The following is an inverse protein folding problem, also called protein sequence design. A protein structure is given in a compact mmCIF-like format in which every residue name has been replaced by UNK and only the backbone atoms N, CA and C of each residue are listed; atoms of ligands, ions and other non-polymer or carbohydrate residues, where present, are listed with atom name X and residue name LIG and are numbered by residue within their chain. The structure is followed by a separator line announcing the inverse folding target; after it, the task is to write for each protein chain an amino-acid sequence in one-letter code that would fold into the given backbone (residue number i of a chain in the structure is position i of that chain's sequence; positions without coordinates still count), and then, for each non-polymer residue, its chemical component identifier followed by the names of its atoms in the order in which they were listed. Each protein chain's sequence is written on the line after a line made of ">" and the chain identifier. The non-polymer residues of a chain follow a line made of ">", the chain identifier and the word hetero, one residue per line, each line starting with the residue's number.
data_IF_039216540756
#
_entry.id   IF_039216540756
#
_cell.length_a   1.000
_cell.length_b   1.000
_cell.length_c   1.000
_cell.angle_alpha   90.00
_cell.angle_beta   90.00
_cell.angle_gamma   90.00
#
_symmetry.space_group_name_H-M   'P 1'
#
loop_
_entity.id
_entity.type
_entity.pdbx_description
1 polymer ?
#
# COMPACT_ATOMS: atom_id res chain seq x y z
N UNK A 1 -53.61 -24.68 -66.66
CA UNK A 1 -53.91 -23.00 -66.30
C UNK A 1 -53.77 -23.33 -64.80
N UNK A 2 -54.50 -24.28 -64.22
CA UNK A 2 -54.45 -24.60 -62.36
C UNK A 2 -52.66 -24.67 -61.96
N UNK A 3 -51.56 -25.47 -62.66
CA UNK A 3 -50.61 -25.23 -62.30
C UNK A 3 -49.86 -24.12 -62.03
N UNK A 4 -50.13 -23.09 -63.21
CA UNK A 4 -49.53 -21.44 -63.04
C UNK A 4 -50.09 -20.73 -61.79
N UNK A 5 -51.56 -21.15 -61.38
CA UNK A 5 -52.09 -20.36 -60.46
C UNK A 5 -51.60 -20.61 -59.07
N UNK A 6 -51.31 -22.20 -58.75
CA UNK A 6 -50.95 -22.70 -57.65
C UNK A 6 -48.98 -21.95 -57.25
N UNK A 7 -48.57 -22.06 -58.77
CA UNK A 7 -47.17 -22.08 -58.31
C UNK A 7 -47.21 -20.30 -58.20
N UNK A 8 -48.24 -19.70 -58.42
CA UNK A 8 -48.41 -17.69 -58.14
C UNK A 8 -48.81 -17.80 -56.61
N UNK A 9 -49.14 -18.85 -56.03
CA UNK A 9 -49.82 -18.45 -54.75
C UNK A 9 -48.73 -19.03 -53.97
N UNK A 10 -47.67 -20.33 -54.18
CA UNK A 10 -46.66 -20.42 -53.77
C UNK A 10 -45.84 -19.51 -53.56
N UNK A 11 -45.38 -18.82 -54.54
CA UNK A 11 -44.56 -17.18 -54.72
C UNK A 11 -45.17 -16.57 -53.91
N UNK A 12 -46.33 -16.02 -53.67
CA UNK A 12 -46.62 -14.95 -52.71
C UNK A 12 -46.71 -15.36 -51.24
N UNK A 13 -46.76 -16.55 -50.73
CA UNK A 13 -47.06 -17.35 -49.49
C UNK A 13 -45.68 -17.29 -49.03
N UNK A 14 -44.21 -17.29 -49.90
CA UNK A 14 -43.03 -17.56 -49.76
C UNK A 14 -42.61 -16.33 -49.09
N UNK A 15 -43.09 -14.84 -50.84
CA UNK A 15 -42.69 -13.73 -50.36
C UNK A 15 -43.35 -12.44 -48.91
N UNK A 16 -44.26 -13.36 -48.20
CA UNK A 16 -45.00 -13.02 -46.84
C UNK A 16 -44.33 -13.58 -46.08
N UNK A 17 -43.86 -14.75 -46.27
CA UNK A 17 -42.95 -15.54 -45.04
C UNK A 17 -41.77 -14.75 -44.81
N UNK A 18 -40.86 -14.15 -45.79
CA UNK A 18 -39.78 -13.63 -45.99
C UNK A 18 -40.32 -11.96 -45.55
N UNK A 19 -41.21 -11.65 -45.89
CA UNK A 19 -41.44 -10.38 -44.91
C UNK A 19 -41.87 -10.14 -43.53
N UNK A 20 -42.31 -11.21 -43.12
CA UNK A 20 -42.78 -11.33 -41.67
C UNK A 20 -41.31 -11.74 -41.05
N UNK A 21 -40.57 -12.52 -41.41
CA UNK A 21 -39.36 -12.70 -40.95
C UNK A 21 -38.31 -11.28 -40.96
N UNK A 22 -38.66 -10.41 -42.28
CA UNK A 22 -38.21 -9.15 -42.28
C UNK A 22 -38.44 -8.18 -41.09
N UNK A 23 -39.52 -8.45 -41.04
CA UNK A 23 -40.07 -7.37 -40.08
C UNK A 23 -40.31 -7.46 -38.85
N UNK A 24 -39.93 -8.77 -38.23
CA UNK A 24 -39.62 -9.21 -36.91
C UNK A 24 -37.88 -9.21 -36.56
N UNK A 25 -36.92 -9.59 -37.36
CA UNK A 25 -36.11 -9.18 -37.46
C UNK A 25 -36.05 -7.12 -37.32
N UNK A 26 -36.49 -6.57 -37.93
CA UNK A 26 -36.66 -4.92 -37.91
C UNK A 26 -37.02 -4.68 -36.35
N UNK A 27 -38.01 -5.33 -36.05
CA UNK A 27 -38.52 -4.86 -34.62
C UNK A 27 -37.14 -5.53 -33.46
N UNK A 28 -36.77 -6.45 -33.92
CA UNK A 28 -35.96 -6.93 -32.28
C UNK A 28 -34.70 -5.97 -32.29
N UNK A 29 -34.27 -5.74 -33.57
CA UNK A 29 -32.87 -4.56 -34.49
C UNK A 29 -33.48 -3.10 -33.06
N UNK A 30 -34.68 -2.64 -33.53
CA UNK A 30 -35.34 -1.86 -33.27
C UNK A 30 -35.16 -1.79 -31.20
N UNK A 31 -35.75 -2.63 -31.02
CA UNK A 31 -35.71 -2.84 -29.12
C UNK A 31 -34.28 -2.95 -28.90
N UNK A 32 -33.66 -3.52 -29.26
CA UNK A 32 -31.94 -3.60 -29.28
C UNK A 32 -31.42 -2.16 -29.12
N UNK A 33 -31.43 -1.46 -30.15
CA UNK A 33 -31.55 -0.28 -30.32
C UNK A 33 -32.23 0.81 -29.21
N UNK A 34 -32.66 0.20 -28.63
CA UNK A 34 -33.66 1.35 -27.43
C UNK A 34 -32.82 1.12 -26.27
N UNK A 35 -32.67 -0.68 -26.18
CA UNK A 35 -32.05 -1.29 -24.89
C UNK A 35 -30.67 -0.75 -24.60
N UNK A 36 -29.74 -0.24 -25.53
CA UNK A 36 -28.60 0.29 -25.84
C UNK A 36 -28.74 1.53 -25.44
N UNK A 37 -29.42 2.63 -25.40
CA UNK A 37 -29.77 3.42 -25.45
C UNK A 37 -29.99 4.23 -24.45
N UNK A 38 -30.41 3.01 -23.51
CA UNK A 38 -31.17 2.70 -22.16
C UNK A 38 -29.71 2.70 -21.24
N UNK A 39 -29.09 1.20 -21.52
CA UNK A 39 -27.72 1.09 -21.14
C UNK A 39 -26.66 2.21 -20.95
N UNK A 40 -26.71 2.97 -22.14
CA UNK A 40 -25.79 4.34 -22.51
C UNK A 40 -26.27 5.50 -21.40
N UNK A 41 -27.37 5.70 -21.01
CA UNK A 41 -28.33 6.81 -20.35
C UNK A 41 -27.81 6.01 -18.61
N UNK A 42 -28.11 4.76 -18.23
CA UNK A 42 -27.64 4.36 -17.00
C UNK A 42 -25.64 4.69 -16.64
N UNK A 43 -25.04 4.30 -17.83
CA UNK A 43 -23.80 4.18 -17.55
C UNK A 43 -23.26 5.68 -17.56
N UNK A 44 -23.81 6.56 -18.44
CA UNK A 44 -23.80 8.08 -18.18
C UNK A 44 -24.23 8.95 -16.70
N UNK A 45 -25.05 8.24 -16.94
CA UNK A 45 -25.87 8.95 -15.14
C UNK A 45 -24.78 8.09 -13.79
N UNK A 46 -24.23 7.38 -13.87
CA UNK A 46 -23.20 6.90 -13.15
C UNK A 46 -21.47 7.10 -13.28
N UNK A 47 -21.08 7.76 -14.05
CA UNK A 47 -19.91 8.42 -14.23
C UNK A 47 -19.97 9.64 -13.31
N UNK A 48 -20.59 10.57 -13.10
CA UNK A 48 -20.29 11.42 -12.05
C UNK A 48 -20.30 11.13 -10.71
N UNK A 49 -20.76 9.98 -10.31
CA UNK A 49 -20.59 9.78 -8.97
C UNK A 49 -19.73 9.35 -8.78
N UNK A 50 -19.28 8.07 -9.82
CA UNK A 50 -17.85 7.45 -9.89
C UNK A 50 -16.61 8.60 -10.06
N UNK A 51 -16.61 9.66 -10.28
CA UNK A 51 -15.54 10.90 -10.69
C UNK A 51 -15.49 11.73 -9.19
N UNK A 52 -16.68 11.69 -8.34
CA UNK A 52 -16.81 12.31 -7.44
C UNK A 52 -16.03 11.64 -5.96
N UNK A 53 -16.94 10.14 -6.41
CA UNK A 53 -16.22 9.21 -5.34
C UNK A 53 -14.01 8.66 -5.39
N UNK A 54 -13.75 9.27 -6.67
CA UNK A 54 -12.53 8.83 -6.97
C UNK A 54 -11.79 10.29 -6.68
N UNK A 55 -12.57 11.36 -6.52
CA UNK A 55 -12.27 12.73 -6.13
C UNK A 55 -11.80 12.58 -4.44
N UNK A 56 -12.78 11.82 -3.58
CA UNK A 56 -12.81 12.11 -2.61
C UNK A 56 -11.84 10.97 -1.99
N UNK A 57 -11.42 10.05 -2.63
CA UNK A 57 -10.73 9.16 -2.62
C UNK A 57 -9.50 9.39 -2.42
N UNK A 58 -9.08 10.17 -3.76
CA UNK A 58 -7.59 11.03 -4.13
C UNK A 58 -7.32 11.85 -2.78
N UNK A 59 -8.19 12.57 -2.25
CA UNK A 59 -8.03 13.38 -1.00
C UNK A 59 -8.04 12.81 0.02
N UNK A 60 -8.51 11.94 0.63
CA UNK A 60 -8.65 11.46 1.76
C UNK A 60 -6.80 10.64 1.58
N UNK A 61 -6.65 10.19 0.69
CA UNK A 61 -5.33 9.70 0.25
C UNK A 61 -4.26 10.75 0.59
N UNK A 62 -3.87 11.27 0.04
CA UNK A 62 -3.42 13.01 0.11
C UNK A 62 -3.46 13.17 1.84
N UNK A 63 -4.43 13.41 2.66
CA UNK A 63 -4.54 13.73 3.50
C UNK A 63 -3.87 12.95 4.57
N UNK A 64 -3.90 11.42 4.20
CA UNK A 64 -3.25 10.24 5.49
C UNK A 64 -2.05 10.63 5.25
N UNK A 65 -1.72 10.45 3.75
CA UNK A 65 0.08 11.04 3.87
C UNK A 65 0.95 12.29 4.70
N UNK A 66 -0.52 13.36 4.46
CA UNK A 66 -0.28 14.62 5.20
C UNK A 66 0.16 14.40 7.19
N UNK A 67 -1.10 13.53 7.00
CA UNK A 67 -1.20 13.02 8.49
C UNK A 67 0.21 11.85 8.93
N UNK A 68 1.11 11.82 8.26
CA UNK A 68 2.30 10.80 8.20
C UNK A 68 2.16 9.28 8.57
N UNK A 69 0.43 9.00 7.99
CA UNK A 69 0.62 7.96 8.07
C UNK A 69 1.38 6.82 7.03
N UNK A 70 2.17 5.66 6.99
CA UNK A 70 3.24 4.96 6.36
C UNK A 70 1.83 4.33 5.25
N UNK A 71 2.93 4.33 3.69
CA UNK A 71 2.01 4.14 2.73
C UNK A 71 1.38 2.46 2.96
N UNK A 72 2.07 1.42 3.58
CA UNK A 72 1.65 0.01 3.65
C UNK A 72 0.36 0.10 4.42
N UNK A 73 -0.09 0.85 5.53
CA UNK A 73 -1.47 1.16 6.18
C UNK A 73 -2.51 1.83 5.47
N UNK A 74 -1.89 2.75 4.54
CA UNK A 74 -2.70 3.32 3.13
C UNK A 74 -3.56 2.26 2.50
N UNK A 75 -2.55 1.63 1.79
CA UNK A 75 -2.78 0.45 0.87
C UNK A 75 -3.54 -0.77 1.72
N UNK A 76 -3.34 -0.78 2.55
CA UNK A 76 -4.28 -1.73 3.52
C UNK A 76 -5.76 -1.51 3.64
N UNK A 77 -5.99 0.02 3.87
CA UNK A 77 -7.25 0.87 4.11
C UNK A 77 -7.99 0.42 2.34
N UNK A 78 -6.66 0.87 1.33
CA UNK A 78 -7.37 0.69 0.01
C UNK A 78 -7.95 -0.64 -0.66
N UNK A 79 -7.58 -1.53 0.62
CA UNK A 79 -7.57 -3.18 -0.31
C UNK A 79 -6.85 -3.41 -1.17
N UNK A 80 -5.58 -2.70 -1.42
CA UNK A 80 -4.92 -2.90 -2.43
C UNK A 80 -3.70 -4.10 -2.37
N UNK A 81 -4.22 -5.11 -2.30
CA UNK A 81 -3.70 -6.42 -2.44
C UNK A 81 -2.40 -6.63 -3.41
N UNK A 82 -1.15 -6.19 -3.25
CA UNK A 82 -0.34 -6.79 -4.30
C UNK A 82 0.14 -8.18 -4.29
N UNK A 83 -0.54 -9.10 -4.99
CA UNK A 83 -0.69 -10.26 -4.95
C UNK A 83 0.40 -11.00 -5.37
N UNK A 84 1.63 -10.04 -5.19
CA UNK A 84 3.37 -11.07 -5.39
C UNK A 84 3.79 -10.56 -4.36
N UNK A 85 3.57 -10.20 -2.95
CA UNK A 85 3.82 -9.90 -2.18
C UNK A 85 3.74 -10.61 -0.91
N UNK A 86 2.52 -11.11 -0.61
CA UNK A 86 2.15 -11.95 0.15
C UNK A 86 2.72 -13.19 0.80
N UNK A 87 3.63 -13.78 0.21
CA UNK A 87 4.28 -15.08 0.85
C UNK A 87 5.12 -14.37 1.99
N UNK A 88 5.54 -13.73 2.35
CA UNK A 88 6.25 -12.89 3.33
C UNK A 88 5.74 -11.83 4.37
N UNK A 89 4.41 -11.51 4.13
CA UNK A 89 3.79 -10.50 5.25
C UNK A 89 3.10 -11.12 6.10
N UNK A 90 2.69 -12.68 6.39
CA UNK A 90 1.90 -13.21 7.49
C UNK A 90 2.97 -13.18 8.61
N UNK A 91 4.22 -12.87 8.71
CA UNK A 91 4.81 -13.13 9.92
C UNK A 91 5.85 -11.78 10.04
N UNK A 92 5.09 -11.21 10.86
CA UNK A 92 5.64 -10.31 11.83
C UNK A 92 4.64 -8.62 12.19
N UNK A 93 3.44 -9.08 13.30
CA UNK A 93 2.93 -8.07 13.88
C UNK A 93 3.93 -6.90 14.37
N UNK A 94 4.62 -6.03 12.83
CA UNK A 94 5.75 -5.01 13.27
C UNK A 94 5.26 -3.82 13.51
N UNK A 95 3.80 -3.48 14.11
CA UNK A 95 3.04 -2.47 14.81
C UNK A 95 3.55 -2.14 16.21
N UNK A 96 4.22 -2.70 17.41
CA UNK A 96 4.94 -2.50 18.21
C UNK A 96 6.11 -2.87 19.00
N UNK A 97 6.96 -2.62 18.00
CA UNK A 97 8.71 -3.18 17.83
C UNK A 97 9.15 -1.24 18.49
N UNK A 98 9.58 -1.15 19.62
CA UNK A 98 10.04 -0.67 20.76
C UNK A 98 11.07 0.53 19.97
N UNK A 99 11.77 0.33 18.81
CA UNK A 99 12.66 1.20 18.13
C UNK A 99 11.84 2.36 17.12
N UNK A 100 10.47 2.23 17.03
CA UNK A 100 9.68 3.23 16.46
C UNK A 100 9.93 4.66 16.96
N UNK A 101 10.08 4.88 18.30
CA UNK A 101 9.53 5.66 18.57
C UNK A 101 11.13 6.23 19.06
N UNK A 102 11.80 7.51 18.85
CA UNK A 102 12.96 7.71 19.05
C UNK A 102 13.29 8.20 20.13
N UNK A 103 12.33 8.29 21.33
CA UNK A 103 12.44 8.70 22.55
C UNK A 103 12.61 7.27 23.25
N UNK A 104 12.55 6.29 22.66
CA UNK A 104 12.82 4.84 23.22
C UNK A 104 14.08 4.24 23.39
N UNK A 105 15.07 4.73 22.79
CA UNK A 105 16.83 4.91 22.16
C UNK A 105 17.42 5.72 22.43
N UNK A 106 16.90 7.21 22.30
CA UNK A 106 17.40 8.35 22.16
C UNK A 106 17.45 8.93 23.40
N UNK A 107 18.15 9.23 24.65
CA UNK A 107 18.54 9.92 25.50
C UNK A 107 18.83 10.94 25.82
N UNK A 108 19.28 12.24 24.45
CA UNK A 108 19.46 13.46 24.08
C UNK A 108 21.60 13.17 24.88
N UNK A 109 21.79 14.23 25.99
CA UNK A 109 23.18 14.74 26.26
C UNK A 109 23.12 13.94 27.48
N UNK A 110 23.42 12.47 27.78
CA UNK A 110 23.99 12.20 28.95
C UNK A 110 25.46 11.49 29.18
N UNK A 111 25.94 11.85 30.00
CA UNK A 111 26.78 11.17 30.57
C UNK A 111 27.09 9.43 30.74
N UNK A 112 28.45 9.47 30.60
CA UNK A 112 28.40 7.40 30.16
C UNK A 112 28.05 7.04 32.04
N UNK A 113 28.10 7.45 33.01
CA UNK A 113 27.38 7.44 34.00
C UNK A 113 25.93 7.19 34.62
N UNK A 114 25.49 8.15 34.00
CA UNK A 114 24.08 8.27 33.98
C UNK A 114 23.46 7.31 32.72
N UNK A 115 24.42 6.48 31.65
CA UNK A 115 24.12 5.72 31.07
C UNK A 115 23.93 4.43 31.57
N UNK A 116 24.62 4.59 32.48
CA UNK A 116 25.35 2.96 33.13
C UNK A 116 23.97 3.08 33.81
N UNK A 117 23.92 3.64 34.71
CA UNK A 117 22.65 3.94 36.00
C UNK A 117 21.07 3.56 35.22
N UNK A 118 20.45 4.32 33.80
CA UNK A 118 20.05 4.03 33.56
C UNK A 118 19.79 2.65 32.88
N UNK A 119 20.73 1.74 32.62
CA UNK A 119 20.64 0.42 31.96
C UNK A 119 20.85 -0.40 33.34
N UNK A 120 21.27 -0.43 34.34
CA UNK A 120 21.54 -0.79 35.45
C UNK A 120 20.20 -1.48 36.03
N UNK A 121 20.08 -2.48 35.94
CA UNK A 121 18.76 -3.95 36.27
C UNK A 121 17.69 -4.19 34.87
N UNK A 122 18.31 -3.33 33.66
CA UNK A 122 18.09 -3.80 32.62
C UNK A 122 18.04 -5.20 31.68
N UNK A 123 17.18 -5.61 31.27
CA UNK A 123 17.52 -7.11 30.29
C UNK A 123 18.75 -6.62 29.39
N UNK A 124 19.48 -7.65 29.26
CA UNK A 124 20.26 -7.67 28.39
C UNK A 124 19.36 -7.92 26.71
N UNK A 125 20.58 -6.94 25.93
CA UNK A 125 20.27 -6.34 24.37
C UNK A 125 19.71 -4.88 25.19
N UNK A 126 19.24 -4.28 25.96
CA UNK A 126 18.74 -3.15 26.20
C UNK A 126 19.71 -2.06 25.38
N UNK A 127 19.44 -1.13 24.49
CA UNK A 127 20.32 -0.17 23.98
C UNK A 127 19.79 1.15 24.13
N UNK A 128 20.87 1.98 24.35
CA UNK A 128 20.55 3.47 24.41
C UNK A 128 21.72 4.35 22.83
N UNK A 129 21.49 5.37 22.87
CA UNK A 129 22.32 6.51 22.02
C UNK A 129 22.21 7.93 22.62
N UNK A 130 23.42 8.17 23.30
CA UNK A 130 23.77 9.38 23.78
C UNK A 130 24.40 10.13 22.85
N UNK A 131 23.53 11.77 23.16
CA UNK A 131 24.83 12.39 22.00
C UNK A 131 25.49 13.26 22.70
N UNK A 132 27.01 12.96 22.11
CA UNK A 132 28.19 13.31 22.12
C UNK A 132 28.20 14.80 21.98
N UNK A 133 28.91 15.75 22.47
CA UNK A 133 29.34 17.28 22.08
C UNK A 133 30.53 16.87 21.65
N UNK A 134 30.35 17.15 20.28
CA UNK A 134 32.00 17.49 19.39
C UNK A 134 32.03 15.93 18.34
N UNK A 135 31.70 16.43 17.04
CA UNK A 135 32.46 15.51 15.98
C UNK A 135 32.16 14.41 15.98
N UNK A 136 31.13 13.27 16.63
CA UNK A 136 30.92 12.46 16.42
C UNK A 136 29.15 12.28 16.87
N UNK A 137 27.93 11.49 15.73
CA UNK A 137 26.96 12.13 15.96
C UNK A 137 25.93 10.90 17.25
N UNK A 138 26.85 10.16 17.84
CA UNK A 138 26.03 9.08 18.56
C UNK A 138 27.13 8.32 19.37
N UNK A 139 26.98 7.81 20.34
CA UNK A 139 27.63 6.44 21.08
C UNK A 139 26.70 5.44 20.97
N UNK A 140 26.82 4.03 20.90
CA UNK A 140 25.92 3.07 21.30
C UNK A 140 25.97 2.48 22.44
N UNK A 141 25.60 2.49 23.24
CA UNK A 141 25.30 1.62 24.54
C UNK A 141 25.01 0.36 24.78
N UNK A 142 25.21 -0.93 24.48
CA UNK A 142 24.38 -2.16 24.65
C UNK A 142 24.96 -3.03 25.81
N UNK A 143 24.65 -3.42 26.57
CA UNK A 143 24.39 -4.68 27.38
C UNK A 143 24.61 -5.89 26.60
N UNK A 144 25.65 -7.12 27.58
CA UNK A 144 25.84 -8.19 26.25
C UNK A 144 26.70 -9.22 27.34
N UNK A 145 25.99 -9.63 27.94
CA UNK A 145 26.11 -10.69 28.47
C UNK A 145 27.25 -10.28 29.80
N UNK A 146 26.45 -9.92 30.76
CA UNK A 146 27.50 -9.48 32.04
C UNK A 146 28.32 -8.31 32.14
N UNK A 147 28.19 -7.99 30.99
CA UNK A 147 29.59 -6.39 30.73
C UNK A 147 28.85 -5.80 29.98
N UNK A 148 29.24 -4.49 30.06
CA UNK A 148 28.74 -3.04 29.58
C UNK A 148 29.61 -2.68 28.44
N UNK A 149 29.31 -2.62 26.86
CA UNK A 149 30.68 -2.68 25.99
C UNK A 149 29.68 -1.30 25.69
N UNK A 150 30.61 -0.36 25.26
CA UNK A 150 31.19 0.98 24.46
C UNK A 150 31.03 1.32 22.94
N UNK A 151 30.32 1.39 21.92
CA UNK A 151 30.76 1.21 20.71
C UNK A 151 30.19 2.45 20.27
N UNK A 152 31.63 3.60 19.51
CA UNK A 152 31.23 5.28 18.76
C UNK A 152 30.16 4.51 17.82
N UNK A 153 29.71 5.55 17.47
CA UNK A 153 29.16 5.23 15.97
C UNK A 153 29.66 6.74 15.34
N UNK A 154 30.82 6.22 14.16
CA UNK A 154 30.76 7.45 13.85
C UNK A 154 30.16 7.65 12.10
N UNK A 155 29.40 9.00 12.04
CA UNK A 155 29.33 9.19 10.80
C UNK A 155 30.59 9.55 9.22
N UNK A 156 30.61 8.55 8.89
CA UNK A 156 31.18 8.69 7.18
C UNK A 156 30.06 9.65 6.38
N UNK A 157 30.76 10.22 5.94
CA UNK A 157 30.54 11.17 4.86
C UNK A 157 29.31 11.21 3.75
N UNK A 158 28.50 9.91 4.18
CA UNK A 158 27.64 9.20 3.16
C UNK A 158 26.59 9.30 4.33
N UNK A 159 25.33 9.45 3.70
CA UNK A 159 24.19 9.39 4.72
C UNK A 159 23.58 7.48 5.03
N UNK A 160 23.95 6.99 4.65
CA UNK A 160 23.36 5.34 5.17
C UNK A 160 24.48 4.67 5.08
N UNK A 161 25.19 4.76 5.46
CA UNK A 161 26.81 3.47 6.42
C UNK A 161 27.26 3.96 7.54
N UNK A 162 26.69 3.21 8.55
CA UNK A 162 27.19 3.56 10.08
C UNK A 162 28.58 1.97 9.57
N UNK A 163 29.67 2.93 10.33
CA UNK A 163 30.45 1.73 10.75
C UNK A 163 30.64 1.44 12.08
N UNK A 164 30.33 0.10 12.58
CA UNK A 164 30.93 -0.20 13.77
C UNK A 164 32.35 -0.58 14.10
N UNK A 165 33.18 0.64 14.61
CA UNK A 165 34.18 0.42 14.93
C UNK A 165 34.43 -0.29 15.86
N UNK A 166 35.02 -1.54 16.07
CA UNK A 166 35.01 -2.72 17.24
C UNK A 166 35.93 -1.75 18.28
N UNK A 167 35.52 -2.03 19.45
CA UNK A 167 35.39 -1.69 21.25
C UNK A 167 37.25 -1.70 21.17
N UNK A 168 37.91 -0.39 21.27
CA UNK A 168 39.31 -0.50 22.11
C UNK A 168 38.98 -1.10 23.54
N UNK A 169 39.38 -2.53 23.46
CA UNK A 169 39.57 -3.15 25.47
C UNK A 169 40.54 -2.07 25.76
N UNK A 170 40.03 -0.58 26.57
CA UNK A 170 41.11 0.05 27.08
C UNK A 170 41.44 -0.79 28.56
N UNK A 171 41.81 -2.22 28.50
CA UNK A 171 42.91 -2.58 29.85
C UNK A 171 43.52 -1.67 30.54
N UNK A 172 43.27 -1.13 31.64
CA UNK A 172 43.82 -0.28 32.36
C UNK A 172 45.07 -0.48 32.63
N UNK A 173 46.66 -0.30 32.69
CA UNK A 173 47.00 0.06 33.81
C UNK A 173 47.09 1.63 34.45
#
# INVERSE_FOLDING_TARGET
>A
MQRILLNSEQLKSHIAEIHESRMKLEQELQTQALDNREINKRMNSLKPDLMQLCKIRDQYRVWLTQKGARQKKINEWLGIKNETEDQYALMEDEDDLPHHEERTWHVGKINRMQAEETLNGKQDGTFLIPEMNQLCLGQLCLLCGGGRQYQALCHLRTPLAWILRSPTTCTGL
#
